data_IF_266779671312
#
_entry.id   IF_266779671312
#
_cell.length_a   1.000
_cell.length_b   1.000
_cell.length_c   1.000
_cell.angle_alpha   90.00
_cell.angle_beta   90.00
_cell.angle_gamma   90.00
#
_symmetry.space_group_name_H-M   'P 1'
#
loop_
_entity.id
_entity.type
_entity.pdbx_description
1 polymer ?
#
# COMPACT_ATOMS: atom_id res chain seq x y z
N UNK A 1 -20.24 0.00 -8.67
CA UNK A 1 -20.03 0.53 -7.17
C UNK A 1 -19.90 -0.69 -6.28
N UNK A 2 -18.61 -0.78 -5.77
CA UNK A 2 -18.83 -1.66 -4.98
C UNK A 2 -17.91 -1.50 -3.58
N UNK A 3 -18.71 -2.49 -2.60
CA UNK A 3 -17.76 -2.15 -1.17
C UNK A 3 -17.75 -3.72 -0.45
N UNK A 4 -16.27 -3.35 0.22
CA UNK A 4 -15.99 -4.45 1.19
C UNK A 4 -15.70 -5.85 0.20
N UNK A 5 -14.29 -5.75 -0.67
CA UNK A 5 -13.51 -6.89 -1.23
C UNK A 5 -12.46 -6.72 -1.16
N UNK A 6 -11.13 -7.41 -1.34
CA UNK A 6 -9.65 -7.60 -1.65
C UNK A 6 -9.39 -7.19 -2.77
N UNK A 7 -8.45 -6.76 -3.28
CA UNK A 7 -7.48 -7.13 -4.19
C UNK A 7 -6.27 -7.04 -3.91
N UNK A 8 -5.71 -7.92 -4.83
CA UNK A 8 -4.52 -8.53 -4.27
C UNK A 8 -4.04 -8.85 -2.16
N UNK A 9 -5.25 -9.06 -1.91
CA UNK A 9 -5.14 -9.36 -0.47
C UNK A 9 -5.44 -7.87 0.35
N UNK A 10 -5.55 -6.67 -0.14
CA UNK A 10 -5.92 -5.57 0.39
C UNK A 10 -7.27 -5.27 0.49
N UNK A 11 -7.55 -5.02 1.68
CA UNK A 11 -9.12 -5.01 1.74
C UNK A 11 -9.14 -3.68 1.40
N UNK A 12 -10.43 -3.51 0.37
CA UNK A 12 -11.09 -2.45 0.04
C UNK A 12 -12.39 -2.30 0.88
N UNK A 13 -12.73 -1.22 1.16
CA UNK A 13 -13.92 -1.03 2.18
C UNK A 13 -14.90 -0.27 1.11
N UNK A 14 -14.33 0.50 -0.13
CA UNK A 14 -15.04 1.07 -0.96
C UNK A 14 -14.23 1.43 -2.30
N UNK A 15 -14.85 1.24 -3.28
CA UNK A 15 -14.30 1.53 -4.79
C UNK A 15 -15.92 2.01 -5.64
N UNK A 16 -15.39 2.85 -6.20
CA UNK A 16 -16.37 3.74 -7.29
C UNK A 16 -15.69 3.51 -8.18
N UNK A 17 -16.29 3.38 -9.53
CA UNK A 17 -15.81 3.33 -10.60
C UNK A 17 -16.62 4.06 -11.55
N UNK A 18 -16.43 5.10 -11.97
CA UNK A 18 -17.07 6.18 -13.19
C UNK A 18 -16.58 5.68 -14.81
N UNK A 19 -17.63 5.19 -15.49
CA UNK A 19 -16.87 5.04 -16.97
C UNK A 19 -17.29 5.77 -17.95
N UNK A 20 -16.84 6.66 -18.79
CA UNK A 20 -16.95 7.67 -19.62
C UNK A 20 -17.80 7.88 -20.42
N UNK A 21 -17.04 6.32 -21.39
CA UNK A 21 -17.17 5.78 -22.83
C UNK A 21 -17.09 4.02 -22.06
N UNK A 22 -18.14 3.09 -23.14
CA UNK A 22 -18.37 2.04 -22.87
C UNK A 22 -18.67 1.13 -24.09
N UNK A 23 -17.92 0.68 -24.92
CA UNK A 23 -17.83 0.53 -26.44
C UNK A 23 -17.91 -1.16 -26.40
N UNK A 24 -19.33 -1.64 -25.92
CA UNK A 24 -19.41 -2.75 -26.06
C UNK A 24 -19.55 -3.59 -27.85
N UNK A 25 -19.46 -5.29 -27.67
CA UNK A 25 -19.54 -6.01 -28.54
C UNK A 25 -20.47 -6.45 -28.14
N UNK A 26 -22.17 -6.53 -28.37
CA UNK A 26 -22.96 -7.63 -28.47
C UNK A 26 -23.60 -8.42 -28.89
N UNK A 27 -22.52 -8.79 -30.06
CA UNK A 27 -22.99 -10.25 -31.04
C UNK A 27 -22.27 -11.23 -30.27
N UNK A 28 -20.67 -10.96 -29.45
CA UNK A 28 -20.51 -12.13 -28.88
C UNK A 28 -21.12 -12.93 -27.35
N UNK A 29 -21.36 -14.20 -27.41
CA UNK A 29 -22.13 -15.04 -26.66
C UNK A 29 -21.88 -14.34 -25.22
N UNK A 30 -20.51 -13.45 -25.17
CA UNK A 30 -20.02 -12.55 -23.52
C UNK A 30 -19.87 -11.24 -24.17
N UNK A 31 -20.40 -10.10 -23.75
CA UNK A 31 -19.68 -8.80 -23.52
C UNK A 31 -18.35 -8.50 -23.42
N UNK A 32 -17.89 -8.16 -24.66
CA UNK A 32 -16.52 -7.83 -24.79
C UNK A 32 -16.36 -6.34 -24.99
N UNK A 33 -15.39 -5.31 -24.44
CA UNK A 33 -14.58 -4.04 -24.82
C UNK A 33 -14.27 -4.24 -25.94
N UNK A 34 -15.01 -3.29 -26.90
CA UNK A 34 -14.24 -3.18 -28.37
C UNK A 34 -13.15 -2.19 -28.74
N UNK A 35 -13.16 -1.68 -27.47
CA UNK A 35 -11.80 -0.65 -27.09
C UNK A 35 -11.60 -0.62 -25.37
N UNK A 36 -10.36 -0.04 -25.39
CA UNK A 36 -10.11 0.15 -24.03
C UNK A 36 -10.95 1.39 -22.93
N UNK A 37 -11.54 0.78 -22.50
CA UNK A 37 -12.16 1.70 -21.46
C UNK A 37 -12.05 2.57 -20.77
N UNK A 38 -11.84 4.12 -20.62
CA UNK A 38 -11.39 5.05 -19.60
C UNK A 38 -12.17 5.44 -18.09
N UNK A 39 -12.23 5.39 -17.01
CA UNK A 39 -12.93 5.75 -16.30
C UNK A 39 -12.24 6.47 -15.00
N UNK A 40 -13.00 7.32 -14.16
CA UNK A 40 -12.47 7.86 -12.72
C UNK A 40 -12.64 6.91 -11.95
N UNK A 41 -11.56 6.66 -10.58
CA UNK A 41 -12.22 5.79 -10.10
C UNK A 41 -11.45 6.34 -8.73
N UNK A 42 -12.39 6.07 -7.23
CA UNK A 42 -12.27 6.06 -5.80
C UNK A 42 -11.90 4.89 -5.52
N UNK A 43 -11.26 4.89 -4.79
CA UNK A 43 -10.59 4.07 -3.57
C UNK A 43 -10.80 4.72 -2.16
N UNK A 44 -11.18 3.65 -0.98
CA UNK A 44 -11.25 4.04 0.03
C UNK A 44 -10.85 2.78 1.04
N UNK A 45 -9.92 3.03 1.86
CA UNK A 45 -9.24 2.19 2.37
C UNK A 45 -9.38 2.43 4.23
N UNK A 46 -9.71 1.62 4.86
CA UNK A 46 -9.81 1.72 6.25
C UNK A 46 -8.23 1.70 6.94
N UNK A 47 -8.47 1.90 8.61
CA UNK A 47 -7.15 2.04 9.23
C UNK A 47 -6.88 0.21 9.30
N UNK A 48 -8.41 -0.08 9.28
CA UNK A 48 -8.87 -1.57 10.14
C UNK A 48 -8.04 -2.44 8.90
N UNK A 49 -8.81 -2.01 7.70
CA UNK A 49 -8.12 -3.01 6.41
C UNK A 49 -6.67 -2.63 6.30
N UNK A 50 -6.03 -1.56 6.19
CA UNK A 50 -4.46 -1.26 6.03
C UNK A 50 -4.15 -2.22 7.21
N UNK A 51 -4.35 -1.68 8.65
CA UNK A 51 -3.90 -3.16 9.26
C UNK A 51 -4.29 -4.62 9.55
N UNK A 52 -5.13 -4.91 8.71
CA UNK A 52 -5.09 -6.31 8.38
C UNK A 52 -4.60 -6.82 6.77
N UNK A 53 -4.40 -5.97 5.99
CA UNK A 53 -2.89 -6.58 5.25
C UNK A 53 -1.92 -6.66 5.64
N UNK A 54 -1.73 -5.79 6.82
CA UNK A 54 0.06 -5.19 6.94
C UNK A 54 0.54 -6.81 8.12
N UNK A 55 -0.90 -7.52 8.39
CA UNK A 55 -0.57 -8.67 9.36
C UNK A 55 -0.94 -9.84 8.40
N UNK A 56 -1.09 -9.22 7.42
CA UNK A 56 -1.50 -10.94 6.37
C UNK A 56 0.09 -11.39 6.05
N UNK A 57 0.22 -12.97 5.24
CA UNK A 57 0.96 -13.85 4.94
C UNK A 57 1.64 -12.82 3.34
N UNK A 58 0.97 -12.19 3.12
CA UNK A 58 1.42 -11.38 2.01
C UNK A 58 2.52 -10.51 1.45
N UNK A 59 1.54 -9.65 3.04
CA UNK A 59 2.82 -8.44 3.34
C UNK A 59 4.02 -8.90 4.06
N UNK A 60 4.33 -9.84 5.09
CA UNK A 60 5.46 -10.71 5.55
C UNK A 60 5.91 -11.01 4.19
N UNK A 61 5.81 -11.82 3.33
CA UNK A 61 6.52 -12.03 2.03
C UNK A 61 6.72 -11.22 1.36
N UNK A 62 6.34 -9.79 1.15
CA UNK A 62 7.03 -8.59 0.42
C UNK A 62 8.31 -8.17 1.64
N UNK A 63 8.20 -7.91 2.64
CA UNK A 63 9.04 -7.68 3.39
C UNK A 63 10.43 -8.67 3.20
N UNK A 64 10.25 -9.94 3.38
CA UNK A 64 11.16 -11.11 3.64
C UNK A 64 11.68 -10.57 1.95
N UNK A 65 10.87 -10.84 0.60
CA UNK A 65 11.83 -10.37 -0.52
C UNK A 65 12.48 -9.06 -0.60
N UNK A 66 12.16 -7.81 0.08
CA UNK A 66 13.05 -6.91 -0.09
C UNK A 66 14.26 -6.94 0.68
N UNK A 67 13.93 -8.07 1.61
CA UNK A 67 15.57 -8.73 2.41
C UNK A 67 16.18 -9.44 1.65
N UNK A 68 15.64 -10.09 0.93
CA UNK A 68 16.32 -10.89 0.40
C UNK A 68 17.31 -9.59 -1.35
N UNK A 69 16.70 -8.64 -1.32
CA UNK A 69 17.37 -7.98 -2.40
C UNK A 69 18.30 -7.00 -2.05
N UNK A 70 18.38 -6.86 -0.68
CA UNK A 70 19.34 -5.46 -0.04
C UNK A 70 20.07 -5.70 0.75
N UNK A 71 20.01 -7.74 1.00
CA UNK A 71 21.48 -7.91 1.87
C UNK A 71 22.83 -7.32 1.72
N UNK A 72 23.04 -7.32 0.33
CA UNK A 72 24.98 -6.51 -0.18
C UNK A 72 24.91 -4.74 0.77
N UNK A 73 23.71 -4.60 1.17
CA UNK A 73 23.91 -2.88 1.19
C UNK A 73 24.18 -2.83 3.10
N UNK A 74 23.02 -3.74 4.02
CA UNK A 74 22.99 -3.14 5.46
C UNK A 74 23.57 -4.04 6.55
N UNK A 75 24.82 -3.62 6.82
CA UNK A 75 25.25 -3.87 8.26
C UNK A 75 24.28 -4.41 9.41
N UNK A 76 23.26 -3.95 9.05
CA UNK A 76 22.08 -4.23 9.84
C UNK A 76 20.91 -5.04 9.53
N UNK A 77 21.43 -6.42 9.78
CA UNK A 77 20.27 -7.69 9.47
C UNK A 77 19.20 -7.57 10.65
N UNK A 78 18.36 -6.57 10.39
CA UNK A 78 17.05 -6.10 10.78
C UNK A 78 15.83 -6.86 10.52
N UNK A 79 14.72 -7.91 10.84
CA UNK A 79 13.55 -8.16 10.84
C UNK A 79 12.61 -7.55 11.43
N UNK A 80 11.57 -7.27 10.41
CA UNK A 80 10.76 -6.14 11.29
C UNK A 80 9.27 -7.50 11.08
N UNK A 81 8.70 -6.90 12.25
CA UNK A 81 7.62 -7.48 12.95
C UNK A 81 6.77 -6.80 13.40
N UNK A 82 5.13 -7.24 13.26
CA UNK A 82 4.16 -6.50 14.10
C UNK A 82 3.80 -5.21 13.95
N UNK A 83 4.04 -5.12 12.37
CA UNK A 83 3.79 -3.51 11.96
C UNK A 83 2.33 -3.25 11.75
N UNK A 84 1.82 -2.06 12.45
CA UNK A 84 0.59 -1.52 12.62
C UNK A 84 0.97 -0.21 12.36
N UNK A 85 -0.09 0.17 11.92
CA UNK A 85 -0.09 1.61 11.04
C UNK A 85 -1.69 2.51 11.86
N UNK A 86 -1.37 3.73 12.08
CA UNK A 86 -2.62 4.80 12.76
C UNK A 86 -2.72 5.49 11.64
N UNK A 87 -3.57 6.25 11.09
CA UNK A 87 -4.02 6.99 10.55
C UNK A 87 -4.48 8.55 11.10
N UNK A 88 -3.70 9.19 10.61
CA UNK A 88 -4.38 10.79 11.37
C UNK A 88 -4.73 11.84 10.25
N UNK A 89 -4.83 12.85 10.77
CA UNK A 89 -5.66 14.01 9.72
C UNK A 89 -4.13 13.96 9.06
N UNK A 90 -3.66 14.47 7.79
CA UNK A 90 -2.12 14.59 6.98
C UNK A 90 -0.99 13.84 7.39
N UNK A 91 -1.56 12.78 7.98
CA UNK A 91 0.03 12.50 8.67
C UNK A 91 -0.31 10.65 9.18
N UNK A 92 0.78 10.29 9.49
CA UNK A 92 0.70 8.60 9.72
C UNK A 92 1.51 8.48 10.77
N UNK A 93 1.58 7.28 11.54
CA UNK A 93 1.83 6.77 12.76
C UNK A 93 2.31 5.26 12.21
N UNK A 94 3.08 4.92 12.19
CA UNK A 94 3.55 3.30 11.99
C UNK A 94 4.11 2.82 13.30
N UNK A 95 3.99 2.06 14.02
CA UNK A 95 4.35 0.70 14.94
C UNK A 95 4.70 -0.50 14.55
N UNK A 96 6.23 -0.94 15.17
CA UNK A 96 6.39 -2.13 15.01
C UNK A 96 7.56 -2.44 16.15
N UNK A 97 7.83 -4.17 15.93
CA UNK A 97 8.88 -4.21 16.21
C UNK A 97 10.43 -4.68 15.55
N UNK A 98 11.66 -4.51 15.38
CA UNK A 98 12.52 -4.68 14.76
C UNK A 98 13.57 -5.56 15.43
N UNK A 99 13.91 -6.78 14.79
CA UNK A 99 14.57 -7.72 15.73
C UNK A 99 15.86 -7.98 15.05
N UNK A 100 16.79 -8.05 15.73
CA UNK A 100 18.48 -7.92 15.28
C UNK A 100 19.36 -8.87 15.53
N UNK A 101 20.28 -9.17 15.03
CA UNK A 101 21.67 -10.39 15.25
C UNK A 101 20.80 -11.90 15.50
N UNK A 102 19.48 -12.18 14.60
CA UNK A 102 19.35 -13.41 14.34
C UNK A 102 18.31 -14.19 15.64
N UNK A 103 17.28 -12.73 15.77
CA UNK A 103 16.35 -12.33 16.55
C UNK A 103 16.67 -12.02 18.19
N UNK A 104 18.14 -11.96 18.45
CA UNK A 104 18.24 -11.81 20.02
C UNK A 104 18.09 -10.63 20.24
N UNK A 105 17.95 -9.42 20.11
CA UNK A 105 17.20 -7.90 20.35
C UNK A 105 15.92 -7.69 19.59
N UNK A 106 14.80 -7.82 20.29
CA UNK A 106 13.91 -6.93 19.39
C UNK A 106 13.79 -5.79 20.15
N UNK A 107 13.61 -4.59 19.53
CA UNK A 107 13.45 -2.85 19.66
C UNK A 107 12.00 -2.64 18.71
N UNK A 108 11.12 -1.77 20.05
CA UNK A 108 10.31 -1.25 19.19
C UNK A 108 10.35 -0.08 18.62
N UNK A 109 10.14 -0.16 17.83
CA UNK A 109 9.62 1.77 16.93
C UNK A 109 8.92 2.17 16.90
N UNK A 110 8.70 3.47 17.05
CA UNK A 110 7.32 4.36 16.19
C UNK A 110 8.02 5.04 15.04
N UNK A 111 7.34 4.79 14.00
CA UNK A 111 7.74 6.49 13.28
C UNK A 111 6.55 7.52 13.04
N UNK A 112 6.65 8.37 12.71
CA UNK A 112 5.77 9.90 12.53
C UNK A 112 6.49 10.02 10.84
N UNK A 113 5.26 9.96 10.36
CA UNK A 113 5.59 10.95 8.84
C UNK A 113 3.93 11.29 8.30
N UNK A 114 4.23 11.39 6.70
CA UNK A 114 3.60 11.81 6.08
C UNK A 114 2.97 10.74 4.57
N UNK A 115 1.91 10.56 4.46
CA UNK A 115 1.47 9.51 3.70
C UNK A 115 1.70 10.32 1.75
N UNK A 116 2.03 9.95 1.19
CA UNK A 116 2.42 10.54 -0.48
C UNK A 116 1.92 9.54 -1.30
N UNK A 117 1.60 10.08 -2.47
CA UNK A 117 2.11 9.00 -3.49
C UNK A 117 3.77 9.95 -4.23
N UNK A 118 4.30 8.88 -4.47
CA UNK A 118 5.48 8.91 -4.83
C UNK A 118 5.42 8.92 -6.01
N UNK A 119 4.41 7.95 -7.20
CA UNK A 119 4.13 8.32 -8.33
C UNK A 119 2.70 7.72 -8.51
N UNK A 120 1.99 7.07 -9.53
CA UNK A 120 0.55 7.09 -9.66
C UNK A 120 0.14 6.10 -9.27
N UNK A 121 1.69 4.86 -8.84
CA UNK A 121 1.62 3.81 -8.59
C UNK A 121 1.88 3.31 -7.37
N UNK A 122 2.80 4.25 -6.14
CA UNK A 122 3.60 4.17 -5.29
C UNK A 122 2.97 4.76 -4.08
N UNK A 123 2.29 4.20 -2.73
CA UNK A 123 2.06 4.92 -1.58
C UNK A 123 3.22 4.91 -0.66
N UNK A 124 4.02 5.90 -0.53
CA UNK A 124 4.89 5.80 0.44
C UNK A 124 4.74 6.66 1.68
N UNK A 125 5.70 6.58 2.77
CA UNK A 125 5.53 7.49 3.92
C UNK A 125 7.03 8.32 3.31
N UNK A 126 7.19 9.64 3.51
CA UNK A 126 7.95 10.52 3.58
C UNK A 126 7.96 11.64 5.18
N UNK A 127 9.27 12.16 5.34
CA UNK A 127 9.40 13.17 6.04
C UNK A 127 9.35 12.84 7.65
N UNK A 128 9.83 11.56 7.72
CA UNK A 128 9.61 10.71 8.68
C UNK A 128 10.83 10.75 10.07
N UNK A 129 10.46 11.02 11.11
CA UNK A 129 10.93 10.78 12.72
C UNK A 129 10.92 9.38 13.05
N UNK A 130 11.56 8.87 13.66
CA UNK A 130 11.58 7.64 14.32
C UNK A 130 12.36 7.85 15.71
N UNK A 131 11.26 7.01 16.75
CA UNK A 131 11.71 6.76 17.99
C UNK A 131 11.43 5.27 18.70
N UNK A 132 12.50 5.19 19.43
CA UNK A 132 12.20 3.68 20.44
C UNK A 132 12.57 3.88 21.84
N UNK A 133 11.70 3.01 22.13
CA UNK A 133 11.44 3.88 24.14
C UNK A 133 11.65 5.11 24.67
N UNK A 134 10.82 6.14 23.27
CA UNK A 134 10.90 7.91 23.70
C UNK A 134 12.27 8.28 23.08
N UNK A 135 13.01 7.38 22.66
CA UNK A 135 13.99 8.12 22.40
C UNK A 135 14.06 8.15 21.23
N UNK A 136 14.90 8.97 20.18
CA UNK A 136 15.21 9.05 18.26
C UNK A 136 16.12 7.93 18.08
N UNK A 137 15.03 7.26 16.95
CA UNK A 137 15.81 6.02 16.26
C UNK A 137 17.18 6.37 15.49
N UNK A 138 18.19 5.95 15.74
CA UNK A 138 19.50 5.83 15.05
C UNK A 138 18.97 5.57 13.89
N UNK A 139 19.79 6.50 12.71
CA UNK A 139 19.46 6.70 11.50
C UNK A 139 19.84 5.86 10.93
N UNK A 140 20.57 4.80 10.86
CA UNK A 140 20.84 3.63 10.00
C UNK A 140 19.66 2.74 10.24
N UNK A 141 19.15 2.42 11.65
CA UNK A 141 18.19 1.80 11.80
C UNK A 141 16.86 2.02 11.25
N UNK A 142 16.29 3.96 11.34
CA UNK A 142 15.56 4.80 10.36
C UNK A 142 15.87 4.26 9.49
N UNK A 143 16.64 4.45 8.50
CA UNK A 143 16.98 4.16 7.41
C UNK A 143 16.63 2.69 6.69
N UNK A 144 17.13 1.35 8.02
CA UNK A 144 16.82 0.15 7.37
C UNK A 144 15.63 0.16 7.28
N UNK A 145 14.24 0.33 8.53
CA UNK A 145 13.22 0.32 8.40
C UNK A 145 12.66 1.12 7.78
N UNK A 146 12.88 2.13 7.34
CA UNK A 146 12.42 3.16 5.87
C UNK A 146 12.63 2.12 4.62
N UNK A 147 13.08 1.80 4.67
CA UNK A 147 13.93 0.74 3.35
C UNK A 147 12.70 -0.82 2.82
N UNK A 148 12.80 -1.51 4.20
CA UNK A 148 11.58 -2.25 3.94
C UNK A 148 9.90 -1.80 4.01
N UNK A 149 9.81 -0.93 4.52
CA UNK A 149 8.61 -0.49 4.58
C UNK A 149 8.09 0.33 3.51
N UNK A 150 8.82 0.84 2.73
CA UNK A 150 8.44 2.10 1.47
C UNK A 150 9.00 1.17 0.41
N UNK A 151 8.14 1.18 -0.19
CA UNK A 151 6.44 1.87 -0.50
C UNK A 151 5.93 0.74 0.55
N UNK A 152 4.88 1.21 1.02
CA UNK A 152 3.64 0.56 1.99
C UNK A 152 2.70 -0.46 1.15
N UNK A 153 2.39 0.62 -0.26
CA UNK A 153 1.27 -0.28 -0.74
C UNK A 153 1.91 0.17 -2.43
N UNK A 154 1.98 -1.04 -3.01
CA UNK A 154 2.41 -1.47 -4.46
C UNK A 154 0.81 -1.20 -5.35
N UNK A 155 0.52 0.01 -5.77
CA UNK A 155 -0.90 0.19 -6.34
C UNK A 155 -0.86 -0.92 -7.62
N UNK A 156 -0.04 -0.81 -8.35
CA UNK A 156 0.28 -1.76 -9.52
C UNK A 156 -0.94 -3.73 -9.48
N UNK A 157 -0.44 -3.58 -8.37
CA UNK A 157 -0.92 -5.10 -7.74
C UNK A 157 -2.44 -4.98 -7.87
N UNK A 158 -3.24 -3.36 -7.47
CA UNK A 158 -4.64 -3.26 -7.37
C UNK A 158 -5.21 -3.74 -9.00
N UNK A 159 -4.52 -3.50 -9.93
CA UNK A 159 -5.15 -3.67 -11.27
C UNK A 159 -5.42 -4.58 -11.91
N UNK A 160 -4.77 -5.53 -11.65
CA UNK A 160 -4.66 -6.78 -12.40
C UNK A 160 -4.42 -6.52 -14.01
N UNK A 161 -4.50 -8.12 -14.74
CA UNK A 161 -3.81 -7.86 -16.07
C UNK A 161 -5.12 -7.12 -17.02
N UNK A 162 -6.26 -7.11 -16.38
CA UNK A 162 -7.19 -6.52 -17.08
C UNK A 162 -7.90 -4.81 -16.61
N UNK A 163 -7.32 -4.45 -16.00
CA UNK A 163 -7.61 -2.92 -15.16
C UNK A 163 -6.03 -2.91 -14.83
N UNK A 164 -5.62 -1.20 -15.46
CA UNK A 164 -4.88 -0.21 -14.74
C UNK A 164 -5.30 0.84 -13.97
N UNK A 165 -4.97 0.83 -12.61
CA UNK A 165 -5.04 2.12 -11.83
C UNK A 165 -4.00 2.72 -11.79
N UNK A 166 -4.05 4.64 -12.30
CA UNK A 166 -3.79 5.31 -11.95
C UNK A 166 -4.20 6.86 -11.08
N UNK A 167 -3.28 6.73 -10.05
CA UNK A 167 -3.88 7.77 -8.58
C UNK A 167 -3.02 8.87 -8.67
N UNK A 168 -3.81 10.04 -8.84
CA UNK A 168 -3.53 11.43 -8.81
C UNK A 168 -4.04 12.09 -7.47
N UNK A 169 -4.00 11.83 -7.03
CA UNK A 169 -4.43 12.35 -5.86
C UNK A 169 -4.68 11.69 -4.23
N UNK A 170 -4.22 11.50 -2.99
CA UNK A 170 -4.19 10.95 -2.40
C UNK A 170 -4.67 11.63 -0.81
N UNK A 171 -5.85 11.59 0.10
CA UNK A 171 -6.29 12.44 1.05
C UNK A 171 -5.96 11.19 1.99
N UNK A 172 -5.89 11.71 3.12
CA UNK A 172 -5.64 11.19 4.55
C UNK A 172 -6.50 11.74 5.78
N UNK A 173 -7.20 11.15 6.25
CA UNK A 173 -8.08 11.69 7.33
C UNK A 173 -8.03 10.70 8.50
N UNK A 174 -8.54 11.51 9.43
CA UNK A 174 -8.68 9.91 11.13
C UNK A 174 -9.33 8.96 10.42
N UNK A 175 -8.75 7.64 10.61
CA UNK A 175 -8.85 6.06 10.21
C UNK A 175 -9.45 5.39 8.89
N UNK A 176 -9.31 7.08 8.04
CA UNK A 176 -9.07 6.35 6.28
C UNK A 176 -8.51 7.37 5.31
N UNK A 177 -8.18 6.42 4.31
CA UNK A 177 -7.64 6.82 3.54
C UNK A 177 -8.62 6.98 2.06
N UNK A 178 -8.08 8.08 0.90
CA UNK A 178 -9.16 8.18 -0.07
C UNK A 178 -7.56 8.51 -1.08
N UNK A 179 -8.09 7.42 -2.30
CA UNK A 179 -7.45 7.20 -3.45
C UNK A 179 -8.19 7.71 -4.62
N UNK A 180 -7.88 9.00 -5.33
CA UNK A 180 -8.43 9.53 -6.68
C UNK A 180 -7.48 9.34 -7.54
N UNK A 181 -8.31 8.79 -8.74
CA UNK A 181 -7.90 8.56 -10.27
C UNK A 181 -8.31 8.17 -11.72
N UNK A 182 -7.64 8.11 -11.89
CA UNK A 182 -8.34 6.77 -13.48
C UNK A 182 -7.70 5.77 -13.47
N UNK A 183 -9.00 4.80 -14.27
CA UNK A 183 -9.01 3.56 -14.30
C UNK A 183 -8.60 3.11 -16.13
N UNK A 184 -8.28 2.37 -16.58
CA UNK A 184 -7.82 2.22 -18.07
C UNK A 184 -8.05 0.63 -17.97
N UNK A 185 -9.47 -0.21 -18.38
CA UNK A 185 -9.94 -1.03 -18.25
C UNK A 185 -9.78 -2.13 -20.16
N UNK A 186 -9.16 -3.31 -20.08
CA UNK A 186 -8.84 -3.49 -21.33
C UNK A 186 -9.88 -4.76 -21.06
N UNK A 187 -10.36 -5.17 -20.40
CA UNK A 187 -11.17 -6.89 -20.20
C UNK A 187 -12.22 -6.09 -19.32
N UNK A 188 -13.66 -6.81 -19.71
CA UNK A 188 -14.34 -6.41 -18.43
C UNK A 188 -14.49 -8.24 -17.28
N UNK A 189 -14.26 -7.63 -15.76
CA UNK A 189 -14.06 -8.87 -14.98
C UNK A 189 -15.20 -10.09 -15.25
N UNK A 190 -15.21 -10.98 -15.04
CA UNK A 190 -15.80 -12.32 -15.65
C UNK A 190 -16.14 -12.55 -14.52
#
# INVERSE_FOLDING_TARGET
>A
YAERFTLSELPIDKMQLKIHHLNLDTEAERFRLREEAQGAVQIELTEAGLNQFLASETFKGILNDVKSKQSILNSLDADIQDVSIQLRNDGVSIQGTAATLGGFFTVPFTLEGQLRLKSERELVVQNVTGTTLGRPLPGDLLTTVLARINPIIDLNALGGKDMNLYFRRLKVSNNKLELLGEAHIRQLPQ
#
